data_IF_817195548643
#
_entry.id   IF_817195548643
#
_cell.length_a   1.000
_cell.length_b   1.000
_cell.length_c   1.000
_cell.angle_alpha   90.00
_cell.angle_beta   90.00
_cell.angle_gamma   90.00
#
_symmetry.space_group_name_H-M   'P 1'
#
loop_
_entity.id
_entity.type
_entity.pdbx_description
1 polymer ?
#
# COMPACT_ATOMS: atom_id res chain seq x y z
N UNK A 1 -14.81 19.98 -12.92
CA UNK A 1 -13.67 19.54 -13.48
C UNK A 1 -13.95 18.48 -12.23
N UNK A 2 -12.76 17.16 -12.68
CA UNK A 2 -12.94 15.53 -11.98
C UNK A 2 -12.29 15.39 -10.82
N UNK A 3 -12.47 14.77 -10.08
CA UNK A 3 -11.27 14.48 -8.66
C UNK A 3 -10.80 13.21 -9.50
N UNK A 4 -9.59 12.79 -9.18
CA UNK A 4 -8.78 11.57 -8.66
C UNK A 4 -8.81 11.12 -7.84
N UNK A 5 -8.66 9.61 -6.89
CA UNK A 5 -7.90 9.04 -6.24
C UNK A 5 -6.67 8.82 -6.10
N UNK A 6 -5.89 9.07 -5.11
CA UNK A 6 -4.40 9.22 -5.19
C UNK A 6 -4.27 8.12 -3.76
N UNK A 7 -3.15 6.84 -3.62
CA UNK A 7 -2.63 6.67 -2.86
C UNK A 7 -1.38 6.49 -2.66
N UNK A 8 -0.24 6.31 -2.24
CA UNK A 8 0.96 6.22 -1.35
C UNK A 8 1.59 5.67 -1.11
N UNK A 9 2.28 4.33 -1.07
CA UNK A 9 2.69 3.32 0.00
C UNK A 9 4.24 3.25 -0.68
N UNK A 10 5.38 2.68 0.11
CA UNK A 10 6.26 2.13 -0.05
C UNK A 10 6.23 1.06 0.19
N UNK A 11 6.76 0.42 -0.66
CA UNK A 11 7.61 -1.29 0.26
C UNK A 11 8.39 -1.19 1.36
N UNK A 12 8.25 -2.46 2.24
CA UNK A 12 8.92 -2.58 3.02
C UNK A 12 10.37 -3.72 2.39
N UNK A 13 11.53 -3.23 2.52
CA UNK A 13 12.86 -3.72 1.85
C UNK A 13 12.52 -4.84 2.32
N UNK A 14 13.42 -5.71 1.55
CA UNK A 14 13.95 -7.16 2.12
C UNK A 14 14.95 -7.09 2.91
N UNK A 15 14.86 -8.22 3.57
CA UNK A 15 14.28 -9.25 4.31
C UNK A 15 12.93 -8.83 4.44
N UNK A 16 13.09 -7.77 5.21
CA UNK A 16 11.89 -7.42 6.71
C UNK A 16 10.45 -8.09 5.76
N UNK A 17 10.13 -7.32 4.30
CA UNK A 17 8.94 -7.78 3.43
C UNK A 17 8.83 -8.83 3.44
N UNK A 18 9.09 -10.27 3.34
CA UNK A 18 9.16 -11.35 3.16
C UNK A 18 9.16 -11.71 4.98
N UNK A 19 9.75 -11.40 6.01
CA UNK A 19 9.51 -11.81 7.15
C UNK A 19 8.27 -11.51 7.89
N UNK A 20 7.62 -10.30 7.53
CA UNK A 20 6.24 -9.75 7.84
C UNK A 20 5.32 -10.51 6.95
N UNK A 21 5.32 -11.05 5.95
CA UNK A 21 4.34 -11.96 5.82
C UNK A 21 4.09 -13.42 6.21
N UNK A 22 5.49 -13.93 6.51
CA UNK A 22 5.43 -15.29 6.66
C UNK A 22 5.02 -15.30 8.01
N UNK A 23 5.48 -14.16 9.08
CA UNK A 23 4.79 -14.13 10.45
C UNK A 23 3.06 -14.24 9.95
N UNK A 24 2.42 -13.23 9.41
CA UNK A 24 1.21 -13.36 9.08
C UNK A 24 0.52 -14.75 9.10
N UNK A 25 1.37 -15.51 8.19
CA UNK A 25 0.96 -16.84 7.49
C UNK A 25 1.45 -17.71 8.91
N UNK A 26 2.21 -17.54 9.67
CA UNK A 26 2.26 -18.30 10.84
C UNK A 26 1.01 -18.17 11.84
N UNK A 27 0.62 -17.04 11.76
CA UNK A 27 -0.82 -16.77 12.43
C UNK A 27 -2.46 -17.23 12.11
N UNK A 28 -2.26 -17.89 10.61
CA UNK A 28 -3.55 -18.44 10.12
C UNK A 28 -4.01 -17.22 8.95
N UNK A 29 -3.41 -16.31 8.58
CA UNK A 29 -3.89 -14.82 8.15
C UNK A 29 -3.85 -15.73 6.33
N UNK A 30 -5.17 -15.87 6.20
CA UNK A 30 -5.16 -16.43 4.35
C UNK A 30 -4.99 -15.28 3.43
N UNK A 31 -4.61 -13.90 4.16
CA UNK A 31 -4.52 -12.80 3.50
C UNK A 31 -2.90 -12.44 3.28
N UNK A 32 -2.24 -13.13 4.25
CA UNK A 32 -0.86 -13.12 4.50
C UNK A 32 -0.04 -12.90 3.17
N UNK A 33 -0.17 -13.31 2.15
CA UNK A 33 0.33 -13.10 0.82
C UNK A 33 -0.28 -12.14 -0.28
N UNK A 34 -1.49 -11.75 -0.22
CA UNK A 34 -2.16 -11.23 -1.01
C UNK A 34 -2.09 -9.88 -1.59
N UNK A 35 -1.11 -9.26 -0.68
CA UNK A 35 -0.48 -7.53 -0.88
C UNK A 35 0.95 -7.94 -0.41
N UNK A 36 1.98 -7.37 -1.08
CA UNK A 36 3.40 -7.07 -0.44
C UNK A 36 3.02 -6.25 0.44
N UNK A 37 3.94 -7.00 1.47
CA UNK A 37 4.04 -5.74 3.00
C UNK A 37 4.49 -4.47 2.41
N UNK A 38 3.61 -3.27 3.04
CA UNK A 38 3.81 -1.95 2.58
C UNK A 38 3.50 -1.15 3.69
N UNK A 39 4.50 0.03 3.74
CA UNK A 39 3.52 1.58 4.66
C UNK A 39 3.12 2.53 3.53
N UNK A 40 1.61 2.80 4.17
CA UNK A 40 0.62 3.72 3.50
C UNK A 40 1.15 4.57 3.72
N UNK A 41 1.59 5.77 3.32
CA UNK A 41 2.11 7.46 3.27
C UNK A 41 1.19 8.06 2.98
N UNK A 42 0.34 7.93 1.76
CA UNK A 42 -1.39 8.41 1.65
C UNK A 42 -2.32 7.41 1.59
N UNK A 43 -3.28 7.46 2.95
CA UNK A 43 -4.40 6.60 1.77
C UNK A 43 -5.18 6.92 1.16
N UNK A 44 -6.36 6.34 0.39
CA UNK A 44 -6.74 7.18 -0.79
C UNK A 44 -7.64 8.23 -0.19
N UNK A 45 -7.23 9.42 -1.21
CA UNK A 45 -7.38 10.64 -0.61
C UNK A 45 -7.92 11.33 -2.34
N UNK A 46 -9.15 11.75 -2.13
CA UNK A 46 -9.74 12.23 -3.22
C UNK A 46 -8.80 13.65 -3.50
N UNK A 47 -8.31 14.08 -4.71
CA UNK A 47 -7.84 15.69 -5.37
C UNK A 47 -8.41 16.07 -6.55
N UNK A 48 -8.27 17.36 -7.06
CA UNK A 48 -9.00 18.05 -8.06
C UNK A 48 -8.15 17.51 -9.06
N UNK A 49 -8.30 16.84 -10.25
CA UNK A 49 -7.38 16.54 -11.48
C UNK A 49 -7.11 18.15 -11.75
N UNK A 50 -7.37 19.39 -11.21
CA UNK A 50 -6.51 20.42 -12.36
C UNK A 50 -5.66 20.64 -11.63
N UNK A 51 -5.31 19.97 -10.24
CA UNK A 51 -4.33 20.67 -9.54
C UNK A 51 -3.02 19.27 -9.93
N UNK A 52 -2.80 18.77 -10.51
CA UNK A 52 -1.80 17.58 -11.22
C UNK A 52 -1.21 18.65 -12.40
N UNK A 53 0.07 17.86 -12.24
CA UNK A 53 1.04 18.46 -13.41
C UNK A 53 0.56 18.40 -14.84
N UNK A 54 0.72 19.15 -16.02
CA UNK A 54 0.15 18.86 -17.14
C UNK A 54 0.90 17.84 -17.76
#
# INVERSE_FOLDING_TARGET
MGTVTLGVSIAVPEPYGSLLQDRRASFGDPAAFGIPTHVTLLPPTEAESADLPA
#
